data_IF_790542099101
#
_entry.id   IF_790542099101
#
_cell.length_a   1.000
_cell.length_b   1.000
_cell.length_c   1.000
_cell.angle_alpha   90.00
_cell.angle_beta   90.00
_cell.angle_gamma   90.00
#
_symmetry.space_group_name_H-M   'P 1'
#
loop_
_entity.id
_entity.type
_entity.pdbx_description
1 polymer ?
#
# COMPACT_ATOMS: atom_id res chain seq x y z
N UNK A 1 39.57 -5.03 67.36
CA UNK A 1 37.97 -5.10 66.27
C UNK A 1 38.22 -5.37 65.41
N UNK A 2 37.54 -6.37 64.80
CA UNK A 2 37.85 -7.57 64.08
C UNK A 2 37.05 -7.06 62.61
N UNK A 3 37.91 -7.85 61.70
CA UNK A 3 37.41 -8.04 59.98
C UNK A 3 35.88 -8.58 59.92
N UNK A 4 35.03 -8.40 59.08
CA UNK A 4 34.11 -9.05 58.52
C UNK A 4 34.15 -9.37 56.82
N UNK A 5 35.08 -10.35 56.42
CA UNK A 5 34.42 -11.53 55.88
C UNK A 5 32.79 -12.01 55.37
N UNK A 6 33.14 -11.60 53.86
CA UNK A 6 32.16 -12.65 52.98
C UNK A 6 30.91 -12.39 52.52
N UNK A 7 30.49 -12.65 51.34
CA UNK A 7 29.50 -12.96 51.34
C UNK A 7 29.45 -13.00 49.16
N UNK A 8 30.33 -14.07 48.89
CA UNK A 8 30.31 -14.88 47.63
C UNK A 8 28.76 -15.63 47.69
N UNK A 9 27.92 -14.55 46.72
CA UNK A 9 26.72 -15.22 46.20
C UNK A 9 26.88 -16.04 45.42
N UNK A 10 26.79 -17.55 45.37
CA UNK A 10 26.63 -18.37 44.35
C UNK A 10 25.79 -17.85 43.10
N UNK A 11 26.00 -17.57 42.13
CA UNK A 11 24.90 -17.55 40.78
C UNK A 11 25.10 -19.25 40.01
N UNK A 12 23.85 -19.82 40.64
CA UNK A 12 24.05 -21.01 39.70
C UNK A 12 23.29 -20.81 38.34
N UNK A 13 23.73 -21.02 37.25
CA UNK A 13 22.67 -20.74 36.11
C UNK A 13 22.45 -21.69 35.89
N UNK A 14 20.89 -21.83 36.27
CA UNK A 14 19.75 -23.36 35.85
C UNK A 14 19.45 -23.10 34.34
N UNK A 15 19.74 -24.08 33.36
CA UNK A 15 20.07 -23.99 32.12
C UNK A 15 18.86 -25.13 31.81
N UNK A 16 17.78 -24.45 31.90
CA UNK A 16 16.59 -25.69 31.74
C UNK A 16 16.44 -25.64 30.26
N UNK A 17 17.14 -26.78 29.10
CA UNK A 17 17.11 -27.19 28.05
C UNK A 17 15.50 -27.46 27.91
N UNK A 18 14.94 -26.79 27.28
CA UNK A 18 13.87 -26.69 26.67
C UNK A 18 13.74 -27.78 25.12
N UNK A 19 13.44 -28.94 25.34
CA UNK A 19 13.74 -29.63 24.48
C UNK A 19 12.29 -29.39 23.52
N UNK A 20 11.81 -28.36 22.83
CA UNK A 20 10.81 -28.59 22.10
C UNK A 20 11.34 -29.54 20.58
N UNK A 21 10.27 -30.22 20.74
CA UNK A 21 10.29 -30.71 19.26
C UNK A 21 9.87 -29.93 18.30
N UNK A 22 11.03 -29.86 17.77
CA UNK A 22 10.75 -28.86 16.52
C UNK A 22 9.80 -29.92 15.37
N UNK A 23 8.86 -29.36 15.04
CA UNK A 23 7.37 -30.29 13.59
C UNK A 23 9.24 -30.53 12.60
N UNK A 24 8.96 -31.81 12.50
CA UNK A 24 9.98 -32.06 10.80
C UNK A 24 8.52 -31.60 9.69
N UNK A 25 9.18 -30.40 9.72
CA UNK A 25 8.84 -29.76 8.34
C UNK A 25 8.64 -30.89 7.08
N UNK A 26 7.79 -31.81 6.70
CA UNK A 26 7.86 -32.46 5.76
C UNK A 26 8.36 -32.09 4.66
N UNK A 27 8.87 -32.60 3.99
CA UNK A 27 9.89 -31.84 2.51
C UNK A 27 8.54 -31.61 1.53
N UNK A 28 8.80 -30.00 0.86
CA UNK A 28 7.11 -29.33 0.36
C UNK A 28 7.56 -30.55 -0.76
N UNK A 29 6.70 -31.27 -1.55
CA UNK A 29 6.85 -31.67 -2.63
C UNK A 29 7.35 -31.10 -3.91
N UNK A 30 7.90 -31.33 -5.04
CA UNK A 30 8.39 -30.61 -5.74
C UNK A 30 6.99 -29.85 -6.36
N UNK A 31 7.47 -28.58 -7.04
CA UNK A 31 5.94 -27.85 -6.96
C UNK A 31 5.76 -28.01 -8.86
N UNK A 32 4.33 -27.87 -8.53
CA UNK A 32 3.62 -28.29 -9.88
C UNK A 32 2.81 -27.46 -10.40
N UNK A 33 3.18 -27.81 -12.12
CA UNK A 33 2.71 -26.59 -13.18
C UNK A 33 1.71 -26.35 -12.80
N UNK A 34 1.15 -25.02 -13.27
CA UNK A 34 -0.68 -24.59 -13.18
C UNK A 34 -1.19 -24.57 -14.21
N UNK A 35 -2.62 -25.44 -13.88
CA UNK A 35 -3.15 -26.19 -15.36
C UNK A 35 -4.30 -25.13 -15.86
N UNK A 36 -4.49 -24.94 -17.38
CA UNK A 36 -5.86 -23.87 -17.11
C UNK A 36 -6.89 -25.16 -16.89
N UNK A 37 -7.75 -24.00 -16.39
CA UNK A 37 -9.15 -24.20 -15.82
C UNK A 37 -10.60 -24.37 -17.34
N UNK A 38 -11.09 -24.65 -17.60
CA UNK A 38 -11.97 -24.90 -18.38
C UNK A 38 -13.25 -24.16 -18.12
N UNK A 39 -13.41 -23.50 -17.15
CA UNK A 39 -14.59 -23.12 -16.29
C UNK A 39 -14.63 -21.62 -16.98
N UNK A 40 -15.58 -21.19 -17.50
CA UNK A 40 -16.31 -19.93 -18.50
C UNK A 40 -17.02 -19.38 -17.41
N UNK A 41 -16.68 -18.28 -16.52
CA UNK A 41 -17.41 -17.43 -15.55
C UNK A 41 -18.42 -16.91 -16.57
N UNK A 42 -19.84 -17.40 -16.60
CA UNK A 42 -21.42 -16.68 -16.72
C UNK A 42 -21.26 -14.83 -15.92
N UNK A 43 -21.17 -14.68 -17.15
CA UNK A 43 -21.04 -12.73 -17.47
C UNK A 43 -22.36 -12.50 -15.96
N UNK A 44 -22.53 -12.25 -14.75
CA UNK A 44 -23.04 -12.14 -14.31
C UNK A 44 -23.58 -10.81 -13.30
N UNK A 45 -22.16 -9.71 -13.81
CA UNK A 45 -22.58 -8.27 -12.85
C UNK A 45 -21.55 -7.33 -14.05
N UNK A 46 -22.69 -6.64 -13.80
CA UNK A 46 -22.91 -5.73 -14.67
C UNK A 46 -21.14 -4.19 -15.00
N UNK A 47 -20.38 -4.63 -14.34
CA UNK A 47 -19.18 -3.98 -14.55
C UNK A 47 -17.88 -4.56 -14.78
N UNK A 48 -17.90 -6.04 -15.42
CA UNK A 48 -16.93 -7.27 -15.95
C UNK A 48 -15.77 -6.42 -16.96
N UNK A 49 -14.72 -5.75 -16.45
CA UNK A 49 -13.36 -5.53 -16.77
C UNK A 49 -13.07 -7.13 -17.17
N UNK A 50 -13.74 -8.12 -17.40
CA UNK A 50 -13.21 -9.27 -18.05
C UNK A 50 -13.91 -9.96 -18.75
N UNK A 51 -12.81 -10.19 -20.09
CA UNK A 51 -13.73 -10.52 -21.03
C UNK A 51 -13.97 -12.08 -20.59
N UNK A 52 -15.47 -12.30 -21.07
CA UNK A 52 -16.17 -14.47 -20.39
C UNK A 52 -14.88 -15.35 -20.38
N UNK A 53 -14.40 -15.43 -21.31
CA UNK A 53 -12.75 -16.52 -21.31
C UNK A 53 -11.81 -16.30 -20.86
N UNK A 54 -12.10 -15.05 -19.80
CA UNK A 54 -10.72 -15.38 -19.15
C UNK A 54 -10.61 -16.22 -18.06
N UNK A 55 -9.42 -16.71 -17.47
CA UNK A 55 -9.25 -17.83 -16.38
C UNK A 55 -8.69 -17.51 -15.57
N UNK A 56 -9.26 -16.71 -14.57
CA UNK A 56 -9.29 -16.31 -12.96
C UNK A 56 -8.02 -17.14 -12.55
N UNK A 57 -8.92 -18.41 -12.10
CA UNK A 57 -8.59 -19.71 -11.36
C UNK A 57 -6.97 -19.93 -11.80
N UNK A 58 -6.69 -20.19 -13.42
CA UNK A 58 -5.54 -20.13 -13.78
C UNK A 58 -4.59 -18.73 -13.16
N UNK A 59 -4.70 -17.65 -13.64
CA UNK A 59 -4.18 -16.12 -13.20
C UNK A 59 -3.87 -16.61 -11.75
N UNK A 60 -4.65 -16.87 -11.05
CA UNK A 60 -4.51 -17.04 -9.19
C UNK A 60 -3.21 -17.92 -8.98
N UNK A 61 -3.43 -19.31 -9.80
CA UNK A 61 -2.39 -20.48 -9.71
C UNK A 61 -1.22 -19.75 -9.83
N UNK A 62 -0.99 -19.01 -11.44
CA UNK A 62 0.29 -18.81 -12.00
C UNK A 62 0.72 -16.80 -10.79
N UNK A 63 -0.33 -16.83 -9.60
CA UNK A 63 0.30 -15.76 -9.19
C UNK A 63 1.32 -16.01 -7.83
N UNK A 64 1.07 -16.93 -7.76
CA UNK A 64 2.09 -18.22 -6.23
C UNK A 64 3.37 -19.08 -7.62
N UNK A 65 2.98 -19.04 -8.48
CA UNK A 65 4.06 -20.21 -9.34
C UNK A 65 5.50 -19.64 -9.45
N UNK A 66 6.07 -20.74 -8.74
CA UNK A 66 7.96 -21.05 -8.82
C UNK A 66 8.54 -21.50 -10.33
N UNK A 67 7.78 -21.85 -10.71
CA UNK A 67 8.27 -22.45 -12.38
C UNK A 67 7.17 -22.30 -13.71
N UNK A 68 6.22 -21.50 -13.58
CA UNK A 68 5.71 -21.32 -14.50
C UNK A 68 5.97 -20.27 -15.62
N UNK A 69 6.72 -19.69 -14.85
CA UNK A 69 7.67 -18.66 -15.96
C UNK A 69 9.21 -18.73 -16.10
N UNK A 70 9.87 -19.82 -16.09
CA UNK A 70 10.66 -20.56 -16.42
C UNK A 70 11.48 -20.34 -15.72
N UNK A 71 11.41 -19.70 -14.59
CA UNK A 71 12.38 -18.87 -13.01
C UNK A 71 13.45 -19.79 -13.35
N UNK A 72 14.94 -19.18 -12.98
CA UNK A 72 16.36 -19.64 -13.24
C UNK A 72 16.71 -20.09 -12.20
N UNK A 73 15.77 -19.81 -10.77
CA UNK A 73 15.90 -20.58 -9.29
C UNK A 73 14.93 -20.36 -8.91
N UNK A 74 13.77 -21.40 -8.80
CA UNK A 74 12.65 -21.80 -8.39
C UNK A 74 12.50 -21.31 -6.47
N UNK A 75 13.55 -22.19 -5.98
CA UNK A 75 13.46 -21.41 -5.01
C UNK A 75 14.31 -20.16 -4.33
N UNK A 76 14.56 -19.14 -5.29
CA UNK A 76 14.55 -17.53 -4.88
C UNK A 76 13.31 -17.18 -3.93
N UNK A 77 13.75 -16.41 -3.25
CA UNK A 77 12.95 -15.18 -2.42
C UNK A 77 11.75 -14.79 -3.20
N UNK A 78 12.23 -14.01 -4.28
CA UNK A 78 11.02 -13.46 -5.33
C UNK A 78 10.64 -14.07 -6.32
N UNK A 79 10.57 -15.29 -6.31
CA UNK A 79 10.54 -16.34 -7.50
C UNK A 79 9.09 -16.42 -7.71
N UNK A 80 7.94 -15.48 -7.30
CA UNK A 80 6.50 -15.54 -7.73
C UNK A 80 6.17 -14.24 -7.29
N UNK A 81 4.85 -13.97 -8.12
CA UNK A 81 4.41 -12.42 -7.35
C UNK A 81 3.82 -12.42 -5.96
N UNK A 82 3.51 -13.61 -5.77
CA UNK A 82 3.00 -14.07 -3.96
C UNK A 82 4.27 -13.80 -2.87
N UNK A 83 5.42 -13.72 -3.49
CA UNK A 83 6.46 -13.85 -2.41
C UNK A 83 6.88 -12.13 -2.39
N UNK A 84 6.73 -10.82 -3.34
CA UNK A 84 6.58 -9.64 -2.95
C UNK A 84 5.15 -9.26 -2.45
N UNK A 85 4.15 -9.39 -3.15
CA UNK A 85 2.68 -9.54 -2.77
C UNK A 85 1.60 -10.46 -2.27
N UNK A 86 2.14 -10.74 -1.03
CA UNK A 86 1.23 -11.89 -0.46
C UNK A 86 -0.15 -11.63 -0.52
N UNK A 87 -1.34 -12.10 -0.83
CA UNK A 87 -2.51 -12.14 -1.48
C UNK A 87 -2.02 -10.84 -1.94
N UNK A 88 -2.17 -10.30 -2.64
CA UNK A 88 -1.98 -9.08 -3.58
C UNK A 88 -1.56 -7.96 -2.28
N UNK A 89 -1.18 -8.09 -1.46
CA UNK A 89 -0.70 -6.78 -0.79
C UNK A 89 0.70 -6.49 -1.07
N UNK A 90 1.13 -5.56 -0.19
CA UNK A 90 2.45 -5.82 0.04
C UNK A 90 3.19 -6.51 1.03
N UNK A 91 4.54 -6.80 0.39
CA UNK A 91 5.52 -7.65 1.79
C UNK A 91 5.91 -6.27 2.49
N UNK A 92 5.88 -5.34 2.49
CA UNK A 92 6.58 -4.10 2.69
C UNK A 92 7.83 -4.00 2.93
N UNK A 93 8.64 -4.43 1.91
CA UNK A 93 9.71 -4.93 1.92
C UNK A 93 9.91 -3.55 0.16
N UNK A 94 10.96 -3.16 0.20
CA UNK A 94 11.96 -2.33 -0.60
C UNK A 94 12.86 -3.39 -1.30
N UNK A 95 12.73 -3.65 -2.76
CA UNK A 95 13.27 -4.28 -3.39
C UNK A 95 13.95 -3.69 -5.12
N UNK A 96 15.51 -4.87 -5.12
CA UNK A 96 16.12 -4.22 -6.25
C UNK A 96 15.17 -3.95 -7.82
N UNK A 97 14.81 -2.76 -8.16
CA UNK A 97 14.53 -2.95 -9.48
C UNK A 97 15.18 -2.42 -10.84
N UNK A 98 15.33 -2.94 -11.74
CA UNK A 98 16.04 -2.36 -12.94
C UNK A 98 15.02 -1.68 -13.55
N UNK A 99 15.47 -0.03 -13.83
CA UNK A 99 14.90 0.90 -14.67
C UNK A 99 15.48 1.22 -16.02
N UNK A 100 14.85 1.33 -16.70
CA UNK A 100 14.86 2.03 -18.60
C UNK A 100 14.46 2.78 -18.81
N UNK A 101 15.20 3.94 -19.01
CA UNK A 101 14.32 5.63 -19.04
C UNK A 101 15.30 6.48 -19.94
N UNK A 102 15.19 7.28 -20.47
CA UNK A 102 16.15 8.30 -21.58
C UNK A 102 17.69 8.37 -20.60
N UNK A 103 17.93 8.42 -19.51
CA UNK A 103 18.98 8.80 -18.72
C UNK A 103 19.72 7.40 -18.74
N UNK A 104 18.89 6.03 -19.13
CA UNK A 104 19.67 5.23 -18.72
C UNK A 104 18.91 3.86 -18.33
N UNK A 105 19.86 2.56 -18.11
CA UNK A 105 19.54 1.60 -17.23
C UNK A 105 19.98 1.44 -15.66
N UNK A 106 19.51 1.59 -15.03
CA UNK A 106 20.01 1.75 -13.30
C UNK A 106 19.15 0.43 -12.48
N UNK A 107 19.49 0.30 -11.35
CA UNK A 107 19.03 -0.43 -10.35
C UNK A 107 19.13 0.25 -9.31
N UNK A 108 17.54 0.36 -8.72
CA UNK A 108 17.35 1.34 -7.67
C UNK A 108 16.09 0.11 -6.78
N UNK A 109 16.23 0.55 -5.25
CA UNK A 109 15.43 -0.14 -4.50
C UNK A 109 14.14 0.35 -4.43
N UNK A 110 12.93 -0.29 -4.57
CA UNK A 110 11.30 0.42 -4.53
C UNK A 110 11.01 -0.25 -3.75
N UNK A 111 9.64 0.27 -2.77
CA UNK A 111 9.03 -0.52 -2.13
C UNK A 111 8.02 -0.98 -2.95
N UNK A 112 7.53 -2.58 -2.57
CA UNK A 112 6.29 -2.98 -3.40
C UNK A 112 5.00 -2.46 -2.76
N UNK A 113 4.53 -1.88 -4.22
CA UNK A 113 3.06 -1.22 -4.05
C UNK A 113 2.30 -2.66 -4.02
N UNK A 114 0.62 -1.79 -3.31
CA UNK A 114 -0.27 -2.71 -3.15
C UNK A 114 -0.55 -3.22 -4.96
N UNK A 115 -1.12 -4.65 -4.90
CA UNK A 115 -1.92 -5.08 -6.26
C UNK A 115 -3.34 -4.72 -5.93
N UNK A 116 -3.69 -4.60 -5.21
CA UNK A 116 -5.56 -4.22 -4.38
C UNK A 116 -5.84 -3.24 -5.35
N UNK A 117 -6.81 -2.91 -6.11
CA UNK A 117 -7.15 -2.02 -6.93
C UNK A 117 -6.61 -1.55 -7.94
N UNK A 118 -5.31 -2.32 -8.07
CA UNK A 118 -4.52 -1.99 -9.59
C UNK A 118 -4.58 -1.18 -10.54
N UNK A 119 -5.94 -2.18 -11.34
CA UNK A 119 -6.45 -1.07 -12.59
C UNK A 119 -7.04 0.23 -11.97
N UNK A 120 -6.97 0.80 -11.06
CA UNK A 120 -7.52 2.82 -10.62
C UNK A 120 -6.14 3.06 -10.99
N UNK A 121 -4.86 2.89 -10.67
CA UNK A 121 -3.66 3.03 -10.09
C UNK A 121 -3.06 3.22 -11.30
N UNK A 122 -3.32 3.24 -12.95
CA UNK A 122 -2.54 3.43 -13.77
C UNK A 122 -2.53 4.72 -13.76
N UNK A 123 -1.13 5.07 -14.39
CA UNK A 123 0.09 4.28 -14.99
C UNK A 123 0.75 3.46 -14.14
N UNK A 124 1.37 2.30 -14.36
CA UNK A 124 1.76 1.36 -13.34
C UNK A 124 3.46 1.60 -13.67
N UNK A 125 3.88 1.19 -11.93
CA UNK A 125 4.89 1.44 -11.47
C UNK A 125 5.01 3.06 -11.00
N UNK A 126 5.81 2.91 -9.97
CA UNK A 126 6.10 4.21 -9.18
C UNK A 126 6.76 5.43 -9.78
N UNK A 127 7.39 4.79 -11.45
CA UNK A 127 7.24 6.27 -12.53
C UNK A 127 6.54 6.62 -13.37
N UNK A 128 5.54 5.63 -13.23
CA UNK A 128 4.41 5.16 -14.25
C UNK A 128 4.68 4.63 -15.98
N UNK A 129 5.94 3.84 -16.12
CA UNK A 129 6.51 3.28 -17.08
C UNK A 129 5.71 2.31 -17.62
N UNK A 130 5.46 1.50 -17.26
CA UNK A 130 4.05 0.98 -17.39
C UNK A 130 2.94 1.43 -18.54
N UNK A 131 3.17 2.39 -18.28
CA UNK A 131 1.30 2.98 -19.26
C UNK A 131 0.21 2.77 -18.31
N UNK A 132 -0.76 2.64 -19.16
CA UNK A 132 -2.31 2.61 -18.79
C UNK A 132 -3.24 3.94 -19.18
N UNK A 133 -4.25 3.95 -19.29
CA UNK A 133 -5.24 5.05 -19.36
C UNK A 133 -6.14 4.20 -18.04
N UNK A 134 -6.90 5.33 -17.31
CA UNK A 134 -8.04 4.76 -16.78
C UNK A 134 -8.97 5.45 -17.33
N UNK A 135 -9.99 4.42 -17.30
CA UNK A 135 -11.38 4.07 -18.02
C UNK A 135 -11.14 3.26 -19.67
N UNK A 136 -10.04 3.06 -19.87
CA UNK A 136 -9.20 2.50 -21.36
C UNK A 136 -9.35 1.15 -20.69
N UNK A 137 -10.25 0.48 -20.77
CA UNK A 137 -9.69 -0.85 -20.07
C UNK A 137 -8.71 -1.91 -21.10
N UNK A 138 -8.54 -2.04 -22.27
CA UNK A 138 -7.44 -2.58 -22.99
C UNK A 138 -5.96 -2.34 -22.95
N UNK A 139 -6.12 -0.64 -22.56
CA UNK A 139 -4.92 0.21 -22.09
C UNK A 139 -4.36 -0.38 -20.86
N UNK A 140 -5.11 -0.57 -19.86
CA UNK A 140 -5.11 -1.13 -18.49
C UNK A 140 -4.72 -2.02 -18.25
N UNK A 141 -5.24 -3.50 -19.01
CA UNK A 141 -4.83 -4.88 -19.19
C UNK A 141 -3.32 -4.73 -20.00
N UNK A 142 -2.96 -3.88 -20.72
CA UNK A 142 -1.92 -4.21 -20.88
C UNK A 142 -0.64 -3.47 -20.31
N UNK A 143 -0.75 -2.32 -19.50
CA UNK A 143 -0.45 -1.88 -18.31
C UNK A 143 0.17 -3.10 -17.05
N UNK A 144 -1.06 -3.64 -17.06
CA UNK A 144 -1.04 -5.11 -15.69
C UNK A 144 0.46 -6.23 -16.86
N UNK A 145 0.50 -5.81 -17.57
CA UNK A 145 1.13 -7.21 -18.38
C UNK A 145 1.88 -6.63 -18.70
N UNK A 146 2.61 -5.64 -18.71
CA UNK A 146 3.68 -4.88 -19.03
C UNK A 146 4.16 -4.63 -17.67
N UNK A 147 3.76 -4.52 -16.88
CA UNK A 147 3.87 -4.92 -15.89
C UNK A 147 4.50 -5.84 -14.70
N UNK A 148 3.63 -7.04 -15.39
CA UNK A 148 3.75 -8.38 -14.77
C UNK A 148 5.44 -8.86 -15.24
N UNK A 149 5.05 -8.70 -16.81
CA UNK A 149 6.74 -8.77 -17.91
C UNK A 149 7.47 -8.65 -17.26
N UNK A 150 7.39 -7.23 -16.98
CA UNK A 150 8.56 -6.74 -16.40
C UNK A 150 9.47 -6.87 -15.31
N UNK A 151 8.65 -7.75 -13.98
CA UNK A 151 8.63 -8.31 -12.81
C UNK A 151 9.47 -9.99 -13.06
N UNK A 152 8.74 -10.52 -13.90
CA UNK A 152 8.82 -11.35 -14.09
C UNK A 152 10.57 -11.55 -14.81
N UNK A 153 10.57 -10.67 -16.16
CA UNK A 153 11.59 -11.06 -17.12
C UNK A 153 13.01 -10.25 -16.32
N UNK A 154 12.97 -9.59 -14.65
CA UNK A 154 13.52 -9.08 -13.72
C UNK A 154 14.69 -9.84 -13.59
N UNK A 155 16.10 -9.89 -13.88
CA UNK A 155 17.09 -11.12 -12.77
C UNK A 155 16.92 -10.91 -11.52
N UNK A 156 16.81 -9.82 -10.82
CA UNK A 156 16.79 -8.98 -9.56
C UNK A 156 15.56 -9.44 -8.86
N UNK A 157 14.20 -9.46 -9.58
CA UNK A 157 13.03 -10.01 -9.17
C UNK A 157 12.78 -11.33 -9.53
N UNK A 158 12.01 -11.93 -10.17
CA UNK A 158 11.87 -13.21 -10.28
C UNK A 158 12.43 -14.19 -11.24
N UNK A 159 13.56 -13.46 -12.05
CA UNK A 159 14.60 -14.30 -12.79
C UNK A 159 13.88 -15.01 -13.81
N UNK A 160 12.68 -14.75 -14.40
CA UNK A 160 12.04 -15.61 -15.35
C UNK A 160 12.07 -15.24 -16.77
N UNK A 161 11.57 -16.23 -17.55
CA UNK A 161 11.21 -15.43 -19.47
C UNK A 161 9.98 -15.56 -19.64
N UNK A 162 9.58 -14.45 -20.37
CA UNK A 162 8.06 -14.00 -20.90
C UNK A 162 8.08 -14.06 -22.36
N UNK A 163 7.79 -14.79 -23.33
CA UNK A 163 7.88 -14.34 -24.87
C UNK A 163 6.54 -13.93 -24.91
N UNK A 164 6.33 -12.39 -25.62
CA UNK A 164 4.83 -11.84 -25.51
C UNK A 164 4.60 -12.55 -26.95
N UNK A 165 5.62 -13.49 -27.69
CA UNK A 165 5.30 -13.50 -29.44
C UNK A 165 4.80 -15.12 -29.39
N UNK A 166 4.77 -15.73 -28.12
CA UNK A 166 4.59 -16.71 -27.64
C UNK A 166 3.04 -17.02 -27.20
N UNK A 167 2.22 -17.94 -27.80
CA UNK A 167 0.56 -17.86 -27.11
C UNK A 167 0.31 -18.18 -25.96
N UNK A 168 1.39 -18.99 -25.49
CA UNK A 168 1.30 -19.82 -24.35
C UNK A 168 1.59 -18.69 -23.23
N UNK A 169 2.84 -17.89 -23.78
CA UNK A 169 3.26 -17.12 -22.33
C UNK A 169 1.92 -15.90 -22.56
N UNK A 170 1.93 -15.47 -23.59
CA UNK A 170 0.71 -14.74 -23.61
C UNK A 170 -0.62 -14.57 -22.81
N UNK A 171 -1.11 -15.86 -23.18
CA UNK A 171 -2.23 -16.19 -22.40
C UNK A 171 -2.15 -16.77 -20.92
N UNK A 172 -0.83 -16.52 -20.29
CA UNK A 172 -0.92 -16.41 -18.98
C UNK A 172 -0.37 -15.28 -18.99
N UNK A 173 -0.04 -14.14 -19.34
CA UNK A 173 -0.15 -12.98 -19.35
C UNK A 173 -1.73 -12.33 -18.76
N UNK A 174 -2.32 -12.69 -19.98
CA UNK A 174 -4.28 -12.63 -19.86
C UNK A 174 -4.75 -12.95 -18.43
N UNK A 175 -4.22 -14.32 -18.34
CA UNK A 175 -4.99 -14.80 -16.71
C UNK A 175 -4.21 -13.91 -16.02
N UNK A 176 -2.77 -13.76 -15.46
CA UNK A 176 -2.62 -12.46 -14.73
C UNK A 176 -3.47 -11.96 -14.49
N UNK A 177 -3.25 -11.13 -15.41
CA UNK A 177 -4.55 -9.72 -15.62
C UNK A 177 -5.84 -9.89 -15.49
N UNK A 178 -6.52 -10.90 -15.64
CA UNK A 178 -7.21 -10.87 -15.28
C UNK A 178 -8.22 -11.26 -13.70
N UNK A 179 -6.86 -12.31 -13.25
CA UNK A 179 -7.15 -12.11 -11.67
C UNK A 179 -6.91 -10.92 -11.06
N UNK A 180 -5.77 -10.23 -11.25
CA UNK A 180 -5.71 -8.81 -10.58
C UNK A 180 -6.83 -7.96 -10.71
N UNK A 181 -7.26 -7.73 -12.23
CA UNK A 181 -8.54 -7.31 -12.17
C UNK A 181 -9.96 -7.61 -11.27
N UNK A 182 -9.76 -9.00 -11.42
CA UNK A 182 -10.92 -10.02 -9.92
C UNK A 182 -10.73 -9.68 -8.87
N UNK A 183 -9.79 -9.01 -8.61
CA UNK A 183 -9.21 -8.87 -6.99
C UNK A 183 -9.81 -7.43 -6.83
N UNK A 184 -9.99 -6.28 -7.69
CA UNK A 184 -10.83 -5.10 -7.46
C UNK A 184 -12.02 -4.95 -7.45
N UNK A 185 -12.76 -4.10 -6.24
CA UNK A 185 -14.01 -4.74 -5.91
C UNK A 185 -14.77 -4.05 -7.61
N UNK A 186 -15.67 -4.90 -7.61
CA UNK A 186 -16.46 -4.60 -8.72
C UNK A 186 -17.20 -3.58 -8.12
N UNK A 187 -17.68 -2.23 -8.18
CA UNK A 187 -18.35 -1.20 -7.89
C UNK A 187 -19.82 -2.11 -7.42
N UNK A 188 -20.23 -1.87 -6.09
CA UNK A 188 -21.55 -1.92 -5.92
C UNK A 188 -22.73 -1.54 -6.52
N UNK A 189 -23.58 -2.16 -7.26
CA UNK A 189 -25.02 -1.21 -7.52
C UNK A 189 -24.67 0.07 -6.67
N UNK A 190 -24.88 1.39 -7.37
CA UNK A 190 -24.84 2.19 -6.52
C UNK A 190 -26.88 2.40 -6.32
N UNK A 191 -27.70 1.74 -7.05
CA UNK A 191 -28.64 1.40 -6.51
C UNK A 191 -29.26 0.76 -5.10
N UNK A 192 -28.39 -0.14 -5.09
CA UNK A 192 -28.73 -1.09 -4.05
C UNK A 192 -28.35 -0.32 -2.50
N UNK A 193 -29.47 -0.19 -2.02
CA UNK A 193 -29.27 0.67 -0.51
C UNK A 193 -28.50 -0.41 0.45
N UNK A 194 -27.23 -0.16 1.57
CA UNK A 194 -26.30 -0.79 2.10
C UNK A 194 -27.04 -1.50 2.77
N UNK A 195 -27.00 -2.93 3.13
CA UNK A 195 -27.65 -4.08 3.60
C UNK A 195 -27.78 -3.29 5.29
N UNK A 196 -28.77 -2.80 5.83
CA UNK A 196 -29.28 -2.42 7.22
C UNK A 196 -28.33 -4.04 7.94
N UNK A 197 -26.93 -3.12 8.42
CA UNK A 197 -26.94 -4.46 9.78
C UNK A 197 -28.02 -4.06 10.87
N UNK A 198 -28.35 -5.21 11.52
CA UNK A 198 -28.95 -5.28 12.33
C UNK A 198 -28.37 -4.53 13.74
N UNK A 199 -28.66 -3.95 14.85
CA UNK A 199 -28.36 -4.14 15.74
C UNK A 199 -27.82 -4.83 16.72
N UNK A 200 -26.73 -5.21 17.31
CA UNK A 200 -26.15 -6.45 17.81
C UNK A 200 -27.16 -6.55 19.21
N UNK A 201 -27.56 -7.54 19.41
CA UNK A 201 -28.13 -8.23 20.58
C UNK A 201 -27.34 -7.91 21.82
N UNK A 202 -28.02 -7.39 23.06
CA UNK A 202 -27.59 -7.58 24.27
C UNK A 202 -26.43 -8.49 24.65
N UNK A 203 -26.90 -9.75 24.30
CA UNK A 203 -25.77 -11.09 24.17
C UNK A 203 -24.93 -10.90 24.13
N UNK A 204 -24.86 -10.55 22.38
CA UNK A 204 -23.48 -10.06 21.73
C UNK A 204 -22.89 -8.93 22.50
N UNK A 205 -23.50 -8.16 23.17
CA UNK A 205 -22.78 -6.96 23.37
C UNK A 205 -22.07 -7.26 25.03
N UNK A 206 -22.76 -8.38 25.52
CA UNK A 206 -22.05 -8.61 26.89
C UNK A 206 -21.40 -8.91 26.84
N UNK A 207 -21.14 -10.24 25.70
CA UNK A 207 -19.84 -11.06 25.07
C UNK A 207 -18.93 -10.20 24.94
N UNK A 208 -19.00 -8.86 23.87
CA UNK A 208 -18.30 -8.09 23.43
C UNK A 208 -16.95 -7.74 24.11
N UNK A 209 -17.96 -7.16 25.49
CA UNK A 209 -17.39 -6.34 26.73
C UNK A 209 -17.05 -6.95 27.79
N UNK A 210 -17.04 -8.63 28.00
CA UNK A 210 -16.78 -9.47 28.95
C UNK A 210 -17.44 -9.36 30.04
N UNK A 211 -19.13 -8.98 30.15
CA UNK A 211 -19.64 -8.98 31.13
C UNK A 211 -20.97 -10.19 31.23
N UNK A 212 -20.52 -10.42 32.78
CA UNK A 212 -21.09 -12.08 32.79
C UNK A 212 -23.00 -10.93 32.87
N UNK A 213 -23.75 -11.69 32.02
CA UNK A 213 -24.99 -11.59 31.90
C UNK A 213 -26.02 -11.56 33.31
N UNK A 214 -25.33 -12.50 34.32
CA UNK A 214 -25.55 -12.36 35.49
C UNK A 214 -25.25 -11.97 36.76
N UNK A 215 -24.57 -11.11 36.59
CA UNK A 215 -24.07 -10.01 37.51
C UNK A 215 -24.66 -8.82 37.71
N UNK A 216 -25.37 -8.73 39.12
CA UNK A 216 -26.34 -7.84 39.25
C UNK A 216 -25.74 -6.36 38.70
N UNK A 217 -24.94 -6.22 38.40
CA UNK A 217 -24.21 -4.79 37.99
C UNK A 217 -24.22 -4.82 36.25
N UNK A 218 -24.56 -6.15 36.04
CA UNK A 218 -24.17 -6.28 34.43
C UNK A 218 -24.52 -5.32 33.07
N UNK A 219 -26.15 -4.66 33.62
CA UNK A 219 -26.72 -3.76 32.97
C UNK A 219 -26.01 -1.74 32.95
N UNK A 220 -25.38 -2.14 34.44
CA UNK A 220 -24.70 -0.84 33.81
C UNK A 220 -23.30 -0.59 34.01
N UNK A 221 -22.85 -1.63 33.94
CA UNK A 221 -21.63 -1.97 33.38
C UNK A 221 -21.90 -1.86 31.76
N UNK A 222 -22.97 -2.65 30.99
CA UNK A 222 -22.82 -2.61 29.81
C UNK A 222 -23.32 -0.92 29.50
N UNK A 223 -23.89 -0.34 30.50
CA UNK A 223 -23.94 1.16 30.01
C UNK A 223 -23.16 1.95 29.89
N UNK A 224 -22.06 2.10 30.90
CA UNK A 224 -20.78 2.32 31.03
C UNK A 224 -20.34 1.97 29.68
N UNK A 225 -19.62 0.72 29.31
CA UNK A 225 -18.93 0.66 28.35
C UNK A 225 -19.69 1.21 26.76
N UNK A 226 -20.78 0.82 26.65
CA UNK A 226 -21.57 1.68 25.40
C UNK A 226 -21.24 3.05 25.53
N UNK A 227 -21.40 4.03 26.69
CA UNK A 227 -21.05 5.61 26.74
C UNK A 227 -19.68 5.54 26.61
N UNK A 228 -18.63 4.78 26.98
CA UNK A 228 -17.38 4.66 26.92
C UNK A 228 -17.16 4.59 25.22
N UNK A 229 -17.30 3.30 24.49
CA UNK A 229 -17.48 3.25 23.30
C UNK A 229 -17.85 4.59 22.30
N UNK A 230 -19.10 5.28 22.63
CA UNK A 230 -19.35 5.95 22.11
C UNK A 230 -18.67 7.03 21.88
N UNK A 231 -18.31 7.69 23.38
CA UNK A 231 -17.05 8.82 23.60
C UNK A 231 -15.60 8.70 22.82
N UNK A 232 -15.27 7.17 22.68
CA UNK A 232 -13.95 6.64 21.86
C UNK A 232 -14.64 6.80 20.18
N UNK A 233 -15.69 6.72 19.93
CA UNK A 233 -16.13 7.12 18.55
C UNK A 233 -16.39 8.11 17.87
N UNK A 234 -17.25 9.10 19.00
CA UNK A 234 -17.34 10.73 18.67
C UNK A 234 -15.66 11.39 18.56
N UNK A 235 -14.57 11.00 19.88
CA UNK A 235 -13.21 11.38 18.85
C UNK A 235 -12.86 11.00 18.42
N UNK A 236 -12.92 9.96 17.79
CA UNK A 236 -11.97 9.20 16.20
C UNK A 236 -12.59 10.43 14.97
N UNK A 237 -14.08 10.31 15.22
CA UNK A 237 -14.77 10.90 13.94
C UNK A 237 -14.01 12.45 13.94
N UNK A 238 -14.40 13.24 15.09
CA UNK A 238 -13.58 14.48 15.05
C UNK A 238 -11.77 14.27 15.15
N UNK A 239 -11.45 13.42 14.97
CA UNK A 239 -9.92 13.60 14.41
C UNK A 239 -9.99 13.44 13.46
N UNK A 240 -10.69 12.07 12.37
CA UNK A 240 -10.90 12.26 10.98
C UNK A 240 -11.30 13.63 10.45
N UNK A 241 -12.42 14.04 10.78
CA UNK A 241 -12.76 15.21 9.84
C UNK A 241 -11.84 16.47 10.40
N UNK A 242 -10.74 16.77 11.65
CA UNK A 242 -9.20 17.48 11.62
C UNK A 242 -8.62 17.03 10.37
N UNK A 243 -8.50 15.49 10.34
CA UNK A 243 -7.93 15.20 9.34
C UNK A 243 -7.81 14.92 8.00
N UNK A 244 -9.31 15.20 7.57
CA UNK A 244 -10.44 15.74 6.52
C UNK A 244 -9.80 17.43 6.03
N UNK A 245 -9.80 18.05 7.19
CA UNK A 245 -9.40 19.21 6.82
C UNK A 245 -8.15 19.77 6.46
N UNK A 246 -7.04 18.95 6.79
CA UNK A 246 -5.72 19.02 6.42
C UNK A 246 -5.87 18.72 5.29
N UNK A 247 -6.06 17.22 4.56
CA UNK A 247 -6.24 16.79 3.40
C UNK A 247 -6.78 17.77 2.20
N UNK A 248 -7.77 18.16 2.59
CA UNK A 248 -8.60 18.72 1.57
C UNK A 248 -8.18 20.86 2.00
N UNK A 249 -7.28 20.81 2.61
CA UNK A 249 -6.41 22.41 2.22
C UNK A 249 -7.56 22.98 3.05
N UNK A 250 -8.74 22.56 3.71
CA UNK A 250 -9.76 23.50 4.48
C UNK A 250 -9.35 24.04 6.04
N UNK A 251 -8.13 23.22 6.48
CA UNK A 251 -7.33 23.88 7.96
C UNK A 251 -6.94 25.32 7.54
N UNK A 252 -6.90 26.11 8.94
CA UNK A 252 -6.24 27.20 8.61
C UNK A 252 -4.93 27.08 8.07
N UNK A 253 -3.89 26.19 8.16
CA UNK A 253 -2.68 25.84 8.12
C UNK A 253 -2.69 25.59 6.51
N UNK A 254 -3.27 25.06 6.25
CA UNK A 254 -3.21 24.18 4.52
C UNK A 254 -4.29 25.12 3.35
N UNK A 255 -5.36 26.48 4.23
CA UNK A 255 -5.34 26.99 3.00
C UNK A 255 -4.98 28.03 1.95
N UNK A 256 -4.04 28.26 2.51
CA UNK A 256 -2.87 28.96 1.23
C UNK A 256 -2.47 27.95 0.17
N UNK A 257 -1.78 26.52 0.77
CA UNK A 257 -1.58 25.61 -0.09
C UNK A 257 -2.90 25.27 -1.14
N UNK A 258 -4.10 25.20 -0.75
CA UNK A 258 -5.18 24.90 -1.42
C UNK A 258 -5.20 26.23 -2.67
N UNK A 259 -5.00 26.82 -2.03
CA UNK A 259 -5.26 28.39 -3.59
C UNK A 259 -4.11 28.22 -4.15
N UNK A 260 -3.39 27.52 -3.87
CA UNK A 260 -2.00 27.44 -4.88
C UNK A 260 -1.93 26.05 -5.36
N UNK A 261 -2.50 25.24 -5.08
CA UNK A 261 -3.11 23.84 -5.86
C UNK A 261 -2.02 23.29 -5.22
N UNK A 262 -1.70 23.24 -4.38
CA UNK A 262 -0.58 22.54 -3.24
C UNK A 262 -1.15 21.68 -2.33
N UNK A 263 -2.43 21.76 -1.62
CA UNK A 263 -2.77 20.81 -0.60
C UNK A 263 -2.85 19.36 -1.29
N UNK A 264 -2.79 18.07 -0.06
CA UNK A 264 -2.70 17.07 -0.40
C UNK A 264 -3.65 16.54 -1.44
N UNK A 265 -5.03 17.07 -1.31
CA UNK A 265 -6.05 16.45 -2.56
C UNK A 265 -5.66 17.44 -3.62
N UNK A 266 -4.85 18.15 -4.15
CA UNK A 266 -4.73 18.66 -5.53
C UNK A 266 -4.16 17.26 -6.35
N UNK A 267 -2.97 16.71 -5.79
CA UNK A 267 -2.12 15.26 -6.30
C UNK A 267 -3.24 14.17 -5.95
N UNK A 268 -3.93 14.13 -4.83
CA UNK A 268 -4.46 12.96 -4.16
C UNK A 268 -6.18 13.16 -4.03
N UNK A 269 -6.67 13.11 -5.57
CA UNK A 269 -8.03 13.62 -5.89
C UNK A 269 -8.61 12.25 -5.65
N UNK A 270 -9.99 12.54 -5.20
CA UNK A 270 -11.35 11.69 -4.99
C UNK A 270 -11.69 10.50 -6.31
N UNK A 271 -12.06 9.61 -6.22
CA UNK A 271 -12.64 8.48 -5.53
C UNK A 271 -11.37 7.65 -5.31
N UNK A 272 -10.10 8.03 -6.23
CA UNK A 272 -9.13 6.81 -5.65
C UNK A 272 -8.14 7.53 -4.89
N UNK A 273 -7.86 8.42 -4.55
CA UNK A 273 -7.45 9.69 -3.70
C UNK A 273 -5.81 9.63 -4.45
N UNK A 274 -5.72 9.87 -5.97
CA UNK A 274 -4.83 10.01 -6.92
C UNK A 274 -5.81 10.74 -8.22
N UNK A 275 -4.59 11.46 -8.71
CA UNK A 275 -4.75 11.63 -10.21
C UNK A 275 -3.86 11.16 -10.97
N UNK A 276 -2.97 10.26 -10.90
CA UNK A 276 -2.58 8.96 -11.47
C UNK A 276 -1.50 9.90 -12.31
N UNK A 277 -0.86 11.20 -11.99
CA UNK A 277 0.62 11.95 -12.90
C UNK A 277 1.52 11.40 -12.71
N UNK A 278 2.21 11.71 -13.06
CA UNK A 278 3.76 11.41 -12.85
C UNK A 278 4.40 13.09 -12.76
N UNK A 279 5.08 13.41 -11.46
CA UNK A 279 5.69 14.85 -11.23
C UNK A 279 6.33 14.42 -9.80
N UNK A 280 7.26 15.84 -9.64
CA UNK A 280 7.77 15.26 -8.23
C UNK A 280 6.62 15.96 -6.92
N UNK A 281 6.95 15.16 -5.75
CA UNK A 281 6.28 15.97 -4.68
C UNK A 281 6.93 17.11 -3.70
N UNK A 282 8.28 17.24 -4.23
CA UNK A 282 9.13 17.61 -3.68
C UNK A 282 8.88 19.37 -4.36
N UNK A 283 8.46 20.65 -3.29
CA UNK A 283 8.02 22.09 -3.83
C UNK A 283 9.65 22.80 -3.11
N UNK A 284 9.75 22.39 -1.86
CA UNK A 284 11.01 23.28 -1.58
C UNK A 284 12.35 22.23 -1.90
N UNK A 285 13.67 22.39 -2.31
CA UNK A 285 14.98 22.61 -2.52
C UNK A 285 15.15 21.52 -0.84
N UNK A 286 14.76 22.33 0.13
CA UNK A 286 15.33 21.90 1.81
C UNK A 286 14.98 20.71 1.97
N UNK A 287 14.00 20.01 1.52
CA UNK A 287 13.55 19.18 2.12
C UNK A 287 13.64 17.57 1.36
N UNK A 288 14.71 18.46 -0.10
CA UNK A 288 15.41 16.89 -0.41
C UNK A 288 16.91 16.75 0.33
N UNK A 289 17.31 18.32 0.68
CA UNK A 289 18.53 18.13 1.57
C UNK A 289 18.46 17.15 2.87
N UNK A 290 17.08 17.87 3.76
CA UNK A 290 17.14 16.96 5.07
C UNK A 290 16.70 15.68 5.26
N UNK A 291 16.06 15.18 4.04
CA UNK A 291 15.67 13.85 3.86
C UNK A 291 16.74 12.73 3.08
N UNK A 292 18.06 13.43 2.95
CA UNK A 292 18.64 12.68 2.07
C UNK A 292 18.46 11.57 1.06
N UNK A 293 18.49 12.74 -0.20
CA UNK A 293 18.26 11.95 -1.72
C UNK A 293 20.14 12.88 -2.21
N UNK A 294 20.87 11.92 -1.34
CA UNK A 294 22.17 12.18 -2.39
C UNK A 294 22.40 11.43 -3.48
N UNK A 295 23.27 11.45 -4.42
CA UNK A 295 23.29 10.69 -5.67
C UNK A 295 24.53 9.75 -4.99
N UNK A 296 24.66 8.67 -5.31
CA UNK A 296 25.56 7.14 -5.60
C UNK A 296 27.17 8.23 -5.25
N UNK A 297 27.43 9.37 -6.34
CA UNK A 297 28.38 10.42 -6.51
C UNK A 297 29.09 11.40 -4.92
N UNK A 298 27.90 11.17 -4.60
CA UNK A 298 27.81 12.16 -2.97
C UNK A 298 27.19 13.02 -3.11
N UNK A 299 27.12 13.91 -4.92
CA UNK A 299 26.71 15.13 -5.05
C UNK A 299 25.38 15.17 -4.98
N UNK A 300 24.52 16.54 -4.61
CA UNK A 300 22.92 16.73 -4.11
C UNK A 300 22.35 16.01 -5.64
N UNK A 301 21.27 15.38 -5.32
CA UNK A 301 20.44 14.64 -6.28
C UNK A 301 19.96 13.34 -6.29
N UNK A 302 18.64 13.08 -6.99
CA UNK A 302 18.07 12.04 -6.05
C UNK A 302 18.66 10.51 -6.76
N UNK A 303 18.98 9.46 -6.33
CA UNK A 303 19.59 8.16 -6.39
C UNK A 303 19.03 7.66 -7.14
N UNK A 304 17.51 7.58 -6.91
CA UNK A 304 16.17 7.18 -7.88
C UNK A 304 15.36 8.20 -9.09
N UNK A 305 15.84 8.67 -10.11
CA UNK A 305 15.31 9.79 -10.71
C UNK A 305 13.77 9.32 -11.12
N UNK A 306 13.15 8.18 -10.95
CA UNK A 306 11.68 7.84 -11.49
C UNK A 306 11.40 7.91 -12.94
N UNK A 307 10.75 9.00 -13.46
CA UNK A 307 10.18 9.04 -14.96
C UNK A 307 11.63 10.18 -15.68
N UNK A 308 12.06 11.01 -14.77
CA UNK A 308 13.13 11.77 -14.97
C UNK A 308 13.02 12.54 -13.54
N UNK A 309 13.91 13.95 -13.99
CA UNK A 309 14.71 14.81 -13.18
C UNK A 309 13.41 16.30 -13.60
N UNK A 310 13.35 16.82 -12.34
CA UNK A 310 13.09 18.51 -12.77
C UNK A 310 13.99 19.19 -11.70
N UNK A 311 13.93 20.67 -12.38
CA UNK A 311 14.49 21.25 -11.21
C UNK A 311 13.53 22.15 -10.17
N UNK A 312 13.24 22.07 -8.64
CA UNK A 312 13.05 22.67 -7.77
C UNK A 312 13.87 23.94 -7.28
N UNK A 313 12.96 25.13 -7.71
CA UNK A 313 13.80 26.52 -7.31
C UNK A 313 13.16 26.92 -6.07
N UNK A 314 14.39 27.36 -5.10
CA UNK A 314 13.32 27.98 -3.97
C UNK A 314 13.34 30.12 -4.14
N UNK A 315 12.17 30.65 -4.92
CA UNK A 315 12.35 32.20 -4.81
C UNK A 315 12.98 32.76 -4.15
N UNK A 316 12.48 32.33 -2.48
CA UNK A 316 13.13 33.36 -1.35
C UNK A 316 14.88 33.56 -1.37
N UNK A 317 15.19 31.87 -1.21
CA UNK A 317 16.41 31.96 -0.65
C UNK A 317 17.71 31.75 -2.04
N UNK A 318 16.89 31.36 -3.78
CA UNK A 318 17.49 31.33 -4.86
C UNK A 318 18.40 29.59 -4.89
N UNK A 319 18.16 28.87 -3.96
CA UNK A 319 18.50 27.60 -4.00
C UNK A 319 17.41 26.82 -5.26
N UNK A 320 18.41 25.81 -5.60
CA UNK A 320 18.03 24.85 -6.96
C UNK A 320 18.50 24.03 -6.75
N UNK A 321 17.70 22.54 -6.97
CA UNK A 321 17.76 21.25 -6.61
C UNK A 321 16.97 19.99 -7.73
N UNK A 322 17.95 19.13 -8.37
CA UNK A 322 17.07 18.51 -8.79
C UNK A 322 16.55 17.46 -8.39
N UNK A 323 15.15 16.94 -8.28
CA UNK A 323 14.48 16.01 -7.89
C UNK A 323 14.20 14.75 -8.94
N UNK A 324 13.47 13.51 -8.25
CA UNK A 324 13.40 12.43 -9.23
C UNK A 324 11.48 13.19 -9.70
N UNK A 325 11.00 12.53 -10.44
CA UNK A 325 9.38 12.29 -11.01
C UNK A 325 9.03 10.94 -10.92
N UNK A 326 7.72 10.89 -9.58
CA UNK A 326 6.97 10.05 -9.51
C UNK A 326 5.25 9.75 -9.91
N UNK A 327 5.07 8.86 -10.29
CA UNK A 327 3.86 8.95 -10.11
C UNK A 327 2.88 9.06 -8.74
N UNK A 328 1.58 10.10 -8.77
CA UNK A 328 1.12 9.56 -7.19
C UNK A 328 0.42 8.94 -7.02
N UNK A 329 0.54 7.94 -5.80
CA UNK A 329 0.07 6.26 -6.08
C UNK A 329 -1.34 7.33 -5.23
N UNK A 330 -2.13 6.21 -5.68
CA UNK A 330 -3.96 5.52 -4.73
C UNK A 330 -3.15 5.75 -3.29
N UNK A 331 -3.75 6.32 -2.44
CA UNK A 331 -3.73 6.19 -0.73
C UNK A 331 -5.21 5.28 -0.44
N UNK A 332 -5.85 4.51 -2.02
CA UNK A 332 -6.41 3.58 -1.21
C UNK A 332 -5.34 2.30 -0.46
N UNK A 333 -6.13 1.84 0.98
CA UNK A 333 -5.37 0.88 1.24
C UNK A 333 -3.79 1.36 2.03
N UNK A 334 -3.90 2.80 1.92
CA UNK A 334 -2.38 3.03 2.61
C UNK A 334 -2.22 2.89 3.88
N UNK A 335 -3.05 2.55 4.49
CA UNK A 335 -3.53 1.66 5.52
C UNK A 335 -3.59 0.38 5.89
N UNK A 336 -3.36 -0.92 6.23
CA UNK A 336 -1.85 -1.19 7.13
C UNK A 336 -0.74 -1.18 5.81
N UNK A 337 -1.28 -0.74 4.38
CA UNK A 337 -0.29 -1.71 3.40
C UNK A 337 0.52 -0.84 2.76
N UNK A 338 1.12 0.47 3.35
CA UNK A 338 1.24 2.00 3.02
C UNK A 338 2.84 1.86 3.32
N UNK A 339 2.66 1.13 4.89
CA UNK A 339 4.47 1.49 5.50
C UNK A 339 5.15 0.34 4.91
N UNK A 340 6.71 0.44 4.90
CA UNK A 340 7.18 2.06 4.86
C UNK A 340 6.67 3.18 3.86
N UNK A 341 6.98 4.62 4.14
CA UNK A 341 6.04 4.80 2.82
C UNK A 341 7.19 5.32 1.86
N UNK A 342 6.41 5.75 0.47
CA UNK A 342 7.28 6.62 -0.53
C UNK A 342 7.63 5.56 -1.33
N UNK A 343 8.30 5.93 -2.62
CA UNK A 343 8.94 4.88 -3.20
C UNK A 343 10.16 3.83 -2.64
N UNK A 344 11.09 4.60 -2.17
CA UNK A 344 12.16 4.46 -1.38
C UNK A 344 11.59 3.44 -0.17
N UNK A 345 10.74 3.71 0.27
CA UNK A 345 10.31 3.16 1.64
C UNK A 345 11.20 3.71 3.04
N UNK A 346 11.65 5.29 2.61
CA UNK A 346 12.30 5.55 3.81
C UNK A 346 11.70 6.05 4.96
N UNK A 347 10.23 6.23 4.85
CA UNK A 347 9.69 6.41 6.01
C UNK A 347 8.61 5.24 6.59
N UNK A 348 9.23 5.04 7.78
CA UNK A 348 8.54 3.71 8.46
C UNK A 348 7.30 4.46 9.58
N UNK A 349 7.17 5.58 9.84
CA UNK A 349 6.22 6.19 10.68
C UNK A 349 5.87 7.58 10.08
N UNK A 350 4.60 8.13 9.88
CA UNK A 350 3.37 8.99 9.45
C UNK A 350 4.82 10.30 10.18
N UNK A 351 4.92 10.54 11.46
CA UNK A 351 5.75 11.59 12.02
C UNK A 351 6.88 11.58 10.78
N UNK A 352 7.86 10.98 10.91
CA UNK A 352 8.82 11.48 9.64
C UNK A 352 8.09 11.53 8.39
N UNK A 353 7.00 11.40 8.22
CA UNK A 353 6.59 11.57 6.52
C UNK A 353 5.81 12.94 6.42
N UNK A 354 5.04 13.25 7.73
CA UNK A 354 4.37 14.31 7.59
C UNK A 354 5.47 15.59 7.89
N UNK A 355 6.57 15.33 8.68
CA UNK A 355 7.49 16.34 8.71
C UNK A 355 8.03 16.46 7.28
N UNK A 356 8.13 15.40 6.74
CA UNK A 356 8.64 15.43 5.14
C UNK A 356 7.84 16.43 4.20
N UNK A 357 6.56 16.01 4.55
CA UNK A 357 5.58 17.13 3.52
C UNK A 357 5.01 18.53 4.22
N UNK A 358 5.47 18.94 5.51
CA UNK A 358 5.58 19.96 6.07
C UNK A 358 6.81 20.87 5.05
N UNK A 359 7.81 20.52 5.15
CA UNK A 359 8.98 20.95 4.73
C UNK A 359 9.03 21.20 3.08
N UNK A 360 7.95 20.25 2.34
CA UNK A 360 8.40 19.41 0.99
C UNK A 360 7.39 20.37 0.25
N UNK A 361 5.90 20.76 0.95
CA UNK A 361 4.66 21.55 0.42
C UNK A 361 4.86 23.50 0.96
N UNK A 362 5.90 23.25 1.97
CA UNK A 362 5.65 24.50 2.76
C UNK A 362 4.41 25.15 3.50
N UNK A 363 4.34 24.02 4.77
CA UNK A 363 3.31 24.28 5.69
C UNK A 363 3.36 23.83 7.06
N UNK A 364 2.70 24.12 7.93
CA UNK A 364 2.77 23.59 9.30
C UNK A 364 1.90 23.14 9.67
N UNK A 365 2.20 21.86 10.68
CA UNK A 365 0.47 21.56 11.19
C UNK A 365 0.39 21.68 12.26
N UNK A 366 -0.68 22.10 12.64
CA UNK A 366 -0.93 22.99 14.19
C UNK A 366 -1.21 21.42 15.03
N UNK A 367 -1.76 22.20 16.11
CA UNK A 367 -1.82 20.51 17.18
C UNK A 367 -2.60 20.14 16.84
N UNK A 368 -2.99 18.91 16.96
CA UNK A 368 -3.29 17.78 16.97
C UNK A 368 -4.19 17.26 15.04
N UNK A 369 -3.22 18.38 14.29
CA UNK A 369 -3.51 18.27 12.65
C UNK A 369 -2.85 16.74 12.23
N UNK A 370 -1.50 16.26 12.69
CA UNK A 370 -1.04 15.45 12.50
C UNK A 370 -1.83 13.60 12.59
N UNK A 371 -2.37 13.87 13.55
CA UNK A 371 -2.77 12.81 14.46
C UNK A 371 -4.61 12.91 13.65
N UNK A 372 -4.58 14.11 13.49
CA UNK A 372 -6.10 14.41 12.63
C UNK A 372 -5.95 13.20 11.12
N UNK A 373 -4.33 13.63 10.48
CA UNK A 373 -4.02 13.01 9.14
C UNK A 373 -4.62 11.79 9.09
N UNK A 374 -2.91 11.23 10.22
CA UNK A 374 -3.15 10.00 10.52
C UNK A 374 -4.50 9.05 10.17
N UNK A 375 -4.91 9.62 11.53
CA UNK A 375 -7.14 9.08 11.64
C UNK A 375 -7.37 8.86 10.71
N UNK A 376 -7.23 10.34 9.40
CA UNK A 376 -8.45 10.20 8.03
C UNK A 376 -7.37 8.99 7.26
N UNK A 377 -6.03 9.03 7.16
CA UNK A 377 -5.43 7.99 6.31
C UNK A 377 -6.12 6.60 6.53
N UNK A 378 -6.44 6.25 8.06
CA UNK A 378 -6.75 5.20 8.82
C UNK A 378 -8.10 4.47 7.63
N UNK A 379 -8.81 5.68 8.01
CA UNK A 379 -9.70 5.04 7.96
C UNK A 379 -10.94 6.13 7.01
N UNK A 380 -10.64 6.89 6.04
CA UNK A 380 -11.13 6.87 4.87
C UNK A 380 -10.80 7.03 3.61
N UNK A 381 -9.33 6.48 2.80
CA UNK A 381 -8.78 5.58 1.84
C UNK A 381 -9.40 4.36 2.10
N UNK A 382 -9.86 3.41 2.76
CA UNK A 382 -10.11 1.72 3.41
C UNK A 382 -11.00 1.85 1.82
N UNK A 383 -9.85 0.66 0.92
CA UNK A 383 -10.10 0.05 0.02
C UNK A 383 -11.37 -1.09 -0.39
N UNK A 384 -11.10 -2.09 -1.12
CA UNK A 384 -12.06 -2.12 -1.88
C UNK A 384 -13.63 -3.03 -1.12
N UNK A 385 -13.35 -2.65 0.41
CA UNK A 385 -14.75 -3.32 0.80
C UNK A 385 -15.71 -1.95 0.97
N UNK A 386 -15.33 -0.62 0.62
CA UNK A 386 -15.63 0.31 0.47
C UNK A 386 -15.79 0.70 -1.12
N UNK A 387 -17.11 1.17 -1.42
CA UNK A 387 -17.24 1.47 -2.70
C UNK A 387 -16.59 3.04 -2.95
N UNK A 388 -15.57 2.99 -3.70
CA UNK A 388 -14.94 4.23 -4.12
C UNK A 388 -15.95 5.60 -4.35
N UNK A 389 -17.03 5.01 -5.08
CA UNK A 389 -18.28 6.36 -4.92
C UNK A 389 -18.94 6.79 -3.66
N UNK A 390 -19.06 5.93 -2.21
CA UNK A 390 -19.33 6.07 -1.35
C UNK A 390 -18.44 6.68 -0.20
N UNK A 391 -17.76 7.46 -0.85
CA UNK A 391 -17.23 8.37 0.86
C UNK A 391 -17.88 8.84 1.95
N UNK A 392 -17.35 8.09 3.35
CA UNK A 392 -18.00 8.64 4.31
C UNK A 392 -18.08 10.57 4.01
N UNK A 393 -19.51 10.82 4.83
CA UNK A 393 -19.36 12.68 5.03
C UNK A 393 -18.17 13.03 6.03
N UNK A 394 -18.16 12.22 6.82
CA UNK A 394 -16.64 12.48 7.67
C UNK A 394 -15.30 12.80 7.15
N UNK A 395 -15.00 12.06 6.00
CA UNK A 395 -13.95 11.53 5.34
C UNK A 395 -13.97 12.91 3.82
N UNK A 396 -15.19 13.80 4.03
CA UNK A 396 -14.99 14.40 2.63
C UNK A 396 -14.48 15.93 3.35
#
# INVERSE_FOLDING_TARGET
>A
MPARAGMLALWAALVLAVSGSVPIVVAETAPKPCARTRIFVAATHTYQLLPADQDVKFGQCLFGSRIDFNQANPNGMFTSCNSCHPGGRTDRGTHPVTITNPLGTFEVNRQVPNLLNVQFNVPLGWDGRHGGTLGDHASIIAAIQSAAKGAINSPNEMGGHVDSANSVDQAKLDALAAFLISRSPTAPDTTAPPPASAPPSQAELFKKFGIDPNDPDAAADLAEALARQAAQRAATLQRVKTGADVFFGRSASTQALLAAGQACVSCHTPPFFTDNKVRTNVRHPDAAYDFGFPQVSGGPGPQDVGAGLTTVNDPATGKSVQVGTFKTPSLHRFYPDGEPALHSGVFADDNALFRFYEKSLGFKLGPGEATGLHYWLVNCPQGPQRNPAVIPAECN
#
